data_IF_736531769400
#
_entry.id   IF_736531769400
#
_cell.length_a   1.000
_cell.length_b   1.000
_cell.length_c   1.000
_cell.angle_alpha   90.00
_cell.angle_beta   90.00
_cell.angle_gamma   90.00
#
_symmetry.space_group_name_H-M   'P 1'
#
loop_
_entity.id
_entity.type
_entity.pdbx_description
1 polymer ?
#
# COMPACT_ATOMS: atom_id res chain seq x y z
N UNK A 1 -5.02 22.14 -31.98
CA UNK A 1 -5.42 23.40 -31.31
C UNK A 1 -7.31 23.48 -30.88
N UNK A 2 -7.97 22.56 -32.08
CA UNK A 2 -9.76 22.41 -31.73
C UNK A 2 -10.14 21.90 -30.79
N UNK A 3 -9.21 21.00 -30.15
CA UNK A 3 -9.53 20.77 -29.17
C UNK A 3 -8.38 20.80 -27.50
N UNK A 4 -8.23 22.07 -27.85
CA UNK A 4 -7.65 22.61 -26.63
C UNK A 4 -6.04 22.16 -25.92
N UNK A 5 -6.08 21.21 -26.47
CA UNK A 5 -4.24 19.87 -26.08
C UNK A 5 -3.43 20.87 -25.31
N UNK A 6 -3.36 21.81 -26.27
CA UNK A 6 -1.65 22.60 -25.94
C UNK A 6 -2.32 23.85 -25.30
N UNK A 7 -3.45 24.08 -24.49
CA UNK A 7 -3.96 24.82 -23.42
C UNK A 7 -3.70 24.56 -21.75
N UNK A 8 -3.16 23.06 -21.83
CA UNK A 8 -3.29 22.49 -20.58
C UNK A 8 -2.18 22.98 -19.26
N UNK A 9 -2.50 23.47 -18.74
CA UNK A 9 -2.05 24.68 -17.56
C UNK A 9 -0.60 23.45 -17.07
N UNK A 10 -1.20 22.46 -16.43
CA UNK A 10 -0.15 21.45 -15.85
C UNK A 10 0.13 20.17 -16.74
N UNK A 11 0.67 19.80 -17.67
CA UNK A 11 0.56 19.09 -18.34
C UNK A 11 1.35 17.70 -18.25
N UNK A 12 0.50 16.37 -17.97
CA UNK A 12 0.82 15.25 -17.76
C UNK A 12 0.79 14.48 -18.99
N UNK A 13 1.34 13.61 -19.60
CA UNK A 13 1.24 12.89 -20.72
C UNK A 13 0.38 11.58 -20.30
N UNK A 14 -0.61 11.31 -21.00
CA UNK A 14 -1.65 10.07 -20.60
C UNK A 14 -1.59 8.99 -21.70
N UNK A 15 -1.11 9.69 -22.70
CA UNK A 15 -1.45 8.95 -24.17
C UNK A 15 -1.05 9.51 -25.18
N UNK A 16 -1.21 9.13 -26.81
CA UNK A 16 -0.90 9.50 -27.57
C UNK A 16 -2.12 9.39 -28.77
N UNK A 17 -2.67 9.87 -29.51
CA UNK A 17 -3.04 9.54 -30.69
C UNK A 17 -2.36 9.29 -31.98
N UNK A 18 -2.24 8.44 -32.80
CA UNK A 18 -2.08 7.80 -33.80
C UNK A 18 -3.37 8.65 -35.38
N UNK A 19 -2.79 9.11 -35.97
CA UNK A 19 -3.25 9.72 -37.57
C UNK A 19 -1.98 9.15 -38.63
N UNK A 20 -2.72 8.40 -39.87
CA UNK A 20 -1.93 8.00 -40.99
C UNK A 20 -2.69 9.31 -42.29
N UNK A 21 -1.59 9.63 -42.64
CA UNK A 21 -1.86 10.78 -43.60
C UNK A 21 -1.34 10.23 -44.95
N UNK A 22 -1.89 9.46 -45.64
CA UNK A 22 -1.41 8.10 -47.10
C UNK A 22 0.11 7.32 -46.23
N UNK A 23 0.68 7.47 -46.34
CA UNK A 23 2.55 7.15 -45.88
C UNK A 23 2.80 7.37 -44.62
N UNK A 24 2.51 8.71 -44.33
CA UNK A 24 2.77 9.37 -42.84
C UNK A 24 2.13 8.64 -41.65
N UNK A 25 3.37 8.49 -40.44
CA UNK A 25 2.35 8.51 -39.56
C UNK A 25 2.65 9.07 -38.60
N UNK A 26 1.60 10.35 -38.16
CA UNK A 26 1.27 11.26 -36.90
C UNK A 26 1.48 11.06 -35.38
N UNK A 27 2.34 11.01 -34.80
CA UNK A 27 1.94 10.84 -33.57
C UNK A 27 1.33 11.90 -33.07
N UNK A 28 0.26 12.27 -31.84
CA UNK A 28 0.37 13.36 -30.90
C UNK A 28 0.29 12.99 -29.55
N UNK A 29 1.03 13.80 -28.64
CA UNK A 29 0.96 12.93 -27.10
C UNK A 29 -0.73 14.07 -26.83
N UNK A 30 -1.22 13.05 -26.16
CA UNK A 30 -2.90 13.42 -25.59
C UNK A 30 -2.21 13.84 -24.05
N UNK A 31 -2.48 15.11 -23.44
CA UNK A 31 -2.05 15.79 -21.91
C UNK A 31 -3.41 15.92 -21.55
N UNK A 32 -3.46 15.66 -19.94
CA UNK A 32 -3.99 15.79 -18.75
C UNK A 32 -3.57 16.55 -17.83
N UNK A 33 -4.54 17.90 -17.43
CA UNK A 33 -3.98 18.52 -16.28
C UNK A 33 -3.68 17.85 -14.77
N UNK A 34 -2.71 18.24 -14.21
CA UNK A 34 -1.98 16.95 -13.56
C UNK A 34 -3.28 17.26 -12.44
N UNK A 35 -3.27 18.23 -11.96
CA UNK A 35 -4.51 18.62 -11.09
C UNK A 35 -5.61 17.83 -10.76
N UNK A 36 -5.79 17.31 -12.02
CA UNK A 36 -7.15 16.51 -11.73
C UNK A 36 -6.71 14.90 -11.54
N UNK A 37 -5.32 14.71 -11.71
CA UNK A 37 -4.99 13.29 -11.06
C UNK A 37 -4.43 12.83 -9.77
N UNK A 38 -3.52 14.27 -9.39
CA UNK A 38 -3.02 14.42 -8.07
C UNK A 38 -3.55 15.13 -6.75
N UNK A 39 -4.45 16.05 -7.56
CA UNK A 39 -5.57 17.08 -6.73
C UNK A 39 -4.59 18.59 -7.27
N UNK A 40 -5.15 19.84 -6.53
CA UNK A 40 -6.42 19.75 -5.60
C UNK A 40 -7.66 19.25 -5.73
N UNK A 41 -7.83 19.11 -7.28
CA UNK A 41 -9.32 19.03 -7.56
C UNK A 41 -10.00 18.41 -7.87
N UNK A 42 -10.16 17.13 -6.67
CA UNK A 42 -10.69 16.47 -6.54
C UNK A 42 -9.98 14.86 -7.02
N UNK A 43 -9.36 14.80 -7.16
CA UNK A 43 -8.38 13.82 -7.98
C UNK A 43 -8.95 12.27 -7.29
N UNK A 44 -9.21 12.07 -8.33
CA UNK A 44 -10.04 10.27 -8.43
C UNK A 44 -9.82 9.87 -10.08
N UNK A 45 -9.24 8.89 -9.86
CA UNK A 45 -8.77 8.17 -10.95
C UNK A 45 -9.10 6.41 -10.92
N UNK A 46 -10.20 6.07 -11.89
CA UNK A 46 -10.74 5.02 -11.70
C UNK A 46 -10.19 4.10 -13.30
N UNK A 47 -9.75 3.12 -13.36
CA UNK A 47 -8.76 2.37 -14.01
C UNK A 47 -9.60 0.84 -14.77
N UNK A 48 -11.01 1.42 -15.86
CA UNK A 48 -11.23 0.15 -15.92
C UNK A 48 -10.76 -0.69 -17.03
N UNK A 49 -11.03 -2.21 -17.27
CA UNK A 49 -10.38 -2.97 -18.59
C UNK A 49 -10.71 -4.42 -18.38
N UNK A 50 -10.51 -5.04 -19.53
CA UNK A 50 -11.08 -6.66 -19.48
C UNK A 50 -9.87 -7.28 -18.69
N UNK A 51 -10.13 -7.71 -18.02
CA UNK A 51 -9.52 -8.85 -17.09
C UNK A 51 -8.55 -9.48 -18.05
N UNK A 52 -7.15 -9.95 -17.53
CA UNK A 52 -5.92 -10.88 -18.05
C UNK A 52 -5.12 -9.90 -19.02
N UNK A 53 -5.54 -9.07 -19.25
CA UNK A 53 -4.70 -8.47 -20.65
C UNK A 53 -3.23 -7.36 -19.56
N UNK A 54 -3.46 -7.37 -18.34
CA UNK A 54 -2.22 -6.38 -17.45
C UNK A 54 -2.22 -4.97 -17.80
N UNK A 55 -3.36 -4.81 -19.21
CA UNK A 55 -3.44 -3.26 -19.00
C UNK A 55 -3.66 -2.32 -18.25
N UNK A 56 -4.36 -2.58 -17.03
CA UNK A 56 -5.02 -1.78 -15.92
C UNK A 56 -3.73 -1.47 -15.28
N UNK A 57 -2.99 -2.25 -14.77
CA UNK A 57 -2.08 -1.99 -13.65
C UNK A 57 -0.54 -1.05 -14.81
N UNK A 58 -0.75 -1.63 -15.90
CA UNK A 58 0.64 -0.89 -16.69
C UNK A 58 0.47 0.41 -17.06
N UNK A 59 -1.07 0.64 -17.38
CA UNK A 59 -1.67 1.88 -17.81
C UNK A 59 -1.46 2.83 -16.08
N UNK A 60 -1.93 2.45 -15.14
CA UNK A 60 -1.57 3.04 -14.36
C UNK A 60 -0.35 3.44 -13.65
N UNK A 61 0.46 2.17 -13.77
CA UNK A 61 1.83 2.94 -13.94
C UNK A 61 2.13 3.46 -14.57
N UNK A 62 2.26 3.34 -15.96
CA UNK A 62 2.64 4.36 -16.92
C UNK A 62 2.40 6.17 -16.50
N UNK A 63 1.07 5.95 -16.28
CA UNK A 63 0.72 7.39 -15.64
C UNK A 63 1.34 7.98 -14.57
N UNK A 64 1.34 6.79 -13.44
CA UNK A 64 2.38 7.25 -12.74
C UNK A 64 3.88 8.05 -12.18
N UNK A 65 4.06 7.23 -13.33
CA UNK A 65 6.02 7.50 -13.68
C UNK A 65 6.00 8.32 -13.93
N UNK A 66 4.73 8.99 -15.33
CA UNK A 66 4.83 10.40 -16.19
C UNK A 66 4.38 11.54 -15.31
N UNK A 67 3.67 11.43 -13.47
CA UNK A 67 3.28 12.41 -12.98
C UNK A 67 5.08 12.11 -11.78
N UNK A 68 5.58 10.94 -11.43
CA UNK A 68 6.59 11.22 -11.17
C UNK A 68 7.66 12.02 -11.57
N UNK A 69 8.47 11.75 -12.95
CA UNK A 69 9.06 12.84 -13.74
C UNK A 69 8.89 13.52 -13.60
N UNK A 70 7.73 13.99 -14.17
CA UNK A 70 7.01 15.78 -13.77
C UNK A 70 7.56 16.63 -12.87
N UNK A 71 7.11 15.85 -11.45
CA UNK A 71 7.81 16.61 -10.25
C UNK A 71 9.20 16.49 -9.99
N UNK A 72 9.92 15.64 -10.88
CA UNK A 72 11.72 16.15 -10.67
C UNK A 72 11.89 17.12 -11.68
N UNK A 73 10.62 18.06 -12.57
CA UNK A 73 11.82 18.34 -13.28
C UNK A 73 11.60 19.94 -12.40
N UNK A 74 12.98 20.84 -12.92
CA UNK A 74 13.12 22.13 -12.14
C UNK A 74 12.00 22.95 -11.31
N UNK A 75 11.18 23.13 -12.37
CA UNK A 75 10.22 24.47 -12.00
C UNK A 75 8.92 23.48 -11.58
N UNK A 76 8.91 22.50 -10.83
CA UNK A 76 7.74 21.51 -10.72
C UNK A 76 7.48 22.37 -9.48
N UNK A 77 6.03 22.77 -9.04
CA UNK A 77 5.70 23.54 -7.78
C UNK A 77 4.60 22.26 -7.10
N UNK A 78 4.91 20.95 -7.62
CA UNK A 78 3.89 19.72 -7.10
C UNK A 78 5.07 18.82 -5.59
N UNK A 79 4.61 19.13 -5.06
CA UNK A 79 4.79 17.62 -3.63
C UNK A 79 4.50 16.66 -4.10
N UNK A 80 4.65 15.69 -4.47
CA UNK A 80 4.16 14.05 -4.57
C UNK A 80 4.75 13.39 -4.16
N UNK A 81 4.35 11.86 -3.13
CA UNK A 81 5.11 11.18 -2.75
C UNK A 81 3.86 9.77 -2.98
N UNK A 82 3.84 8.75 -3.33
CA UNK A 82 3.32 7.69 -3.56
C UNK A 82 3.16 6.52 -2.40
N UNK A 83 2.11 5.92 -2.16
CA UNK A 83 1.86 5.34 -1.30
C UNK A 83 0.86 3.77 -2.54
N UNK A 84 1.45 2.57 -2.80
CA UNK A 84 1.11 1.82 -3.57
C UNK A 84 0.93 0.08 -2.33
N UNK A 85 -0.15 -0.23 -2.70
CA UNK A 85 -0.65 -1.51 -2.13
C UNK A 85 -0.80 -2.68 -3.75
N UNK A 86 0.40 -3.50 -3.25
CA UNK A 86 0.20 -4.79 -3.95
C UNK A 86 -0.33 -5.46 -3.08
N UNK A 87 -1.55 -6.05 -3.95
CA UNK A 87 -2.75 -6.93 -3.53
C UNK A 87 -2.76 -8.24 -4.37
N UNK A 88 -2.00 -8.23 -5.00
CA UNK A 88 -1.92 -9.18 -6.22
C UNK A 88 -0.65 -9.94 -6.70
N UNK A 89 0.13 -10.85 -6.78
CA UNK A 89 1.37 -11.12 -7.49
C UNK A 89 2.53 -10.74 -7.10
N UNK A 90 3.19 -10.10 -7.67
CA UNK A 90 4.22 -9.72 -7.50
C UNK A 90 4.69 -8.32 -8.39
N UNK A 91 3.76 -7.92 -9.32
CA UNK A 91 3.72 -6.70 -10.26
C UNK A 91 4.35 -5.26 -9.85
N UNK A 92 3.93 -4.84 -8.42
CA UNK A 92 4.35 -3.78 -7.98
C UNK A 92 6.04 -4.01 -7.20
N UNK A 93 6.30 -5.41 -7.17
CA UNK A 93 7.60 -5.47 -5.81
C UNK A 93 8.94 -5.16 -6.75
N UNK A 94 8.77 -4.57 -8.39
CA UNK A 94 10.39 -4.29 -8.56
C UNK A 94 10.19 -3.30 -9.63
N UNK A 95 9.35 -2.44 -9.27
CA UNK A 95 9.06 -1.33 -10.29
C UNK A 95 10.11 -0.02 -10.26
N UNK A 96 11.13 -0.34 -9.52
CA UNK A 96 12.32 0.38 -9.50
C UNK A 96 13.52 -0.43 -10.30
N UNK A 97 12.94 -1.29 -10.90
CA UNK A 97 13.62 -1.92 -11.99
C UNK A 97 13.34 -1.86 -13.26
N UNK A 98 14.68 -1.81 -14.30
CA UNK A 98 14.14 -1.50 -15.69
C UNK A 98 13.33 -2.34 -16.28
N UNK A 99 12.38 -2.32 -17.16
CA UNK A 99 11.32 -3.27 -17.78
C UNK A 99 12.14 -4.29 -18.87
N UNK A 100 11.91 -5.69 -18.63
CA UNK A 100 12.36 -6.61 -19.57
C UNK A 100 12.07 -6.87 -20.56
N UNK A 101 12.49 -7.14 -21.65
CA UNK A 101 11.75 -7.19 -23.16
C UNK A 101 12.39 -8.46 -22.96
N UNK A 102 11.67 -9.59 -23.98
CA UNK A 102 11.99 -10.49 -24.96
C UNK A 102 12.89 -10.46 -26.01
N UNK A 103 13.14 -9.46 -26.82
CA UNK A 103 13.80 -9.14 -27.29
C UNK A 103 14.19 -7.66 -27.98
N UNK A 104 15.26 -7.17 -28.68
CA UNK A 104 15.79 -5.95 -28.43
C UNK A 104 15.06 -5.02 -29.40
N UNK A 105 14.40 -5.57 -30.75
CA UNK A 105 13.33 -5.17 -31.31
C UNK A 105 11.84 -4.27 -30.77
N UNK A 106 11.46 -5.13 -29.63
CA UNK A 106 10.38 -5.07 -28.88
C UNK A 106 10.67 -3.60 -27.94
N UNK A 107 11.75 -3.50 -27.53
CA UNK A 107 12.34 -2.83 -26.36
C UNK A 107 13.08 -1.22 -27.34
N UNK A 108 13.27 -1.37 -28.64
CA UNK A 108 13.36 -0.06 -29.64
C UNK A 108 12.02 0.54 -30.06
N UNK A 109 11.17 -0.34 -29.97
CA UNK A 109 9.76 -0.25 -30.58
C UNK A 109 9.05 1.02 -29.58
N UNK A 110 9.38 0.06 -27.98
CA UNK A 110 8.67 0.89 -26.92
C UNK A 110 9.90 1.76 -26.63
N UNK A 111 10.57 1.97 -26.41
CA UNK A 111 11.45 2.74 -25.91
C UNK A 111 10.99 3.92 -26.90
N UNK A 112 11.29 4.03 -28.20
CA UNK A 112 10.94 5.23 -29.56
C UNK A 112 9.88 5.32 -29.18
N UNK A 113 8.64 4.73 -28.78
CA UNK A 113 7.25 6.01 -28.39
C UNK A 113 7.31 6.44 -27.40
N UNK A 114 7.69 5.98 -25.92
CA UNK A 114 8.12 6.67 -25.05
C UNK A 114 9.27 8.12 -25.35
N UNK A 115 10.33 8.08 -26.08
CA UNK A 115 10.88 9.26 -26.70
C UNK A 115 10.36 10.04 -27.34
N UNK A 116 9.08 9.75 -28.81
CA UNK A 116 8.32 10.35 -28.80
C UNK A 116 7.27 11.20 -28.14
N UNK A 117 7.14 10.97 -27.19
CA UNK A 117 5.98 11.61 -26.15
C UNK A 117 6.76 12.24 -25.44
N UNK A 118 8.16 12.43 -25.28
CA UNK A 118 8.89 13.07 -24.33
C UNK A 118 9.06 12.52 -22.55
N UNK A 119 8.82 10.75 -22.87
CA UNK A 119 8.58 10.55 -21.36
C UNK A 119 10.21 9.89 -21.41
N UNK A 120 10.41 9.77 -20.47
CA UNK A 120 11.44 8.95 -19.97
C UNK A 120 11.36 7.72 -19.70
N UNK A 121 12.15 6.24 -20.42
CA UNK A 121 12.37 4.70 -20.06
C UNK A 121 12.61 4.47 -18.68
N UNK A 122 13.26 5.46 -17.65
CA UNK A 122 13.97 5.16 -16.61
C UNK A 122 12.68 4.48 -15.42
N UNK A 123 13.12 3.83 -14.55
CA UNK A 123 12.06 2.94 -13.31
C UNK A 123 11.58 4.30 -12.33
N UNK A 124 10.94 3.69 -11.76
CA UNK A 124 10.83 4.69 -10.79
C UNK A 124 11.77 4.74 -9.86
N UNK A 125 11.62 6.15 -9.40
CA UNK A 125 12.96 6.47 -7.93
C UNK A 125 12.51 6.28 -6.68
N UNK A 126 13.35 6.52 -5.62
CA UNK A 126 13.27 6.21 -4.71
C UNK A 126 11.72 5.42 -3.97
N UNK A 127 11.94 3.99 -4.67
CA UNK A 127 11.25 3.46 -4.36
C UNK A 127 11.43 2.77 -2.96
N UNK A 128 10.62 2.45 -2.07
CA UNK A 128 10.67 1.92 -0.23
C UNK A 128 9.68 0.70 -0.81
N UNK A 129 10.27 -0.70 0.05
CA UNK A 129 9.29 -1.74 -0.02
C UNK A 129 8.70 -2.53 1.69
N UNK A 130 7.88 -2.38 1.38
CA UNK A 130 7.01 -2.88 2.94
C UNK A 130 6.74 -4.05 3.08
N UNK A 131 7.22 -5.54 3.36
CA UNK A 131 6.93 -6.67 3.40
C UNK A 131 6.26 -7.23 4.91
N UNK A 132 4.99 -7.76 4.68
CA UNK A 132 4.61 -8.60 5.69
C UNK A 132 6.06 -9.56 6.56
N UNK A 133 6.02 -9.23 8.18
CA UNK A 133 6.79 -10.13 8.95
C UNK A 133 6.30 -11.66 8.80
N UNK A 134 7.25 -12.91 8.86
CA UNK A 134 7.47 -13.97 8.78
C UNK A 134 8.07 -14.54 9.65
N UNK A 135 7.15 -15.83 10.38
CA UNK A 135 8.37 -16.76 10.94
C UNK A 135 9.35 -17.17 10.82
N UNK A 136 9.99 -16.81 9.80
CA UNK A 136 11.22 -16.95 8.84
C UNK A 136 12.39 -15.95 8.77
N UNK A 137 11.63 -15.10 9.64
CA UNK A 137 12.54 -13.47 9.46
C UNK A 137 12.45 -12.87 8.04
N UNK A 138 11.74 -13.24 7.28
CA UNK A 138 12.07 -12.98 6.08
C UNK A 138 10.58 -12.32 5.34
N UNK A 139 10.34 -11.55 4.62
CA UNK A 139 9.04 -10.74 4.28
C UNK A 139 8.42 -11.95 3.45
N UNK A 140 6.97 -12.26 3.63
CA UNK A 140 6.25 -12.99 3.43
C UNK A 140 5.23 -12.24 2.22
N UNK A 141 6.10 -12.58 1.00
CA UNK A 141 6.02 -12.21 -0.43
C UNK A 141 6.37 -13.55 -1.14
N UNK A 142 5.71 -12.74 -2.77
CA UNK A 142 5.96 -13.66 -3.70
C UNK A 142 7.09 -13.43 -5.12
N UNK A 143 7.94 -12.58 -3.81
CA UNK A 143 9.22 -12.11 -4.89
C UNK A 143 10.04 -13.07 -4.82
N UNK A 144 11.15 -13.28 -5.43
CA UNK A 144 12.28 -14.32 -5.21
C UNK A 144 12.79 -13.99 -4.33
N UNK A 145 13.68 -15.09 -3.49
CA UNK A 145 14.88 -14.83 -2.22
C UNK A 145 15.62 -13.64 -2.93
N UNK A 146 16.14 -13.93 -4.11
CA UNK A 146 17.71 -13.29 -4.54
C UNK A 146 16.92 -12.14 -4.68
N UNK A 147 15.59 -11.18 -5.16
CA UNK A 147 15.53 -10.12 -5.74
C UNK A 147 14.81 -9.43 -4.08
N UNK A 148 14.15 -10.29 -3.27
CA UNK A 148 14.69 -9.75 -1.99
C UNK A 148 15.10 -9.79 -1.43
N UNK A 149 16.37 -9.95 -1.08
CA UNK A 149 17.51 -9.87 -0.65
C UNK A 149 18.41 -9.19 -1.06
N UNK A 150 18.29 -8.54 -2.48
CA UNK A 150 18.94 -7.69 -3.07
C UNK A 150 18.69 -6.11 -2.86
N UNK A 151 17.32 -6.13 -2.68
CA UNK A 151 16.48 -4.73 -2.07
C UNK A 151 16.55 -4.88 -0.77
N UNK A 152 16.48 -5.96 0.41
CA UNK A 152 17.29 -5.71 1.65
C UNK A 152 18.45 -5.23 1.34
N UNK A 153 19.82 -5.56 0.77
CA UNK A 153 21.03 -5.00 1.08
C UNK A 153 21.14 -3.59 0.69
N UNK A 154 20.36 -3.08 -0.50
CA UNK A 154 19.94 -1.82 -0.76
C UNK A 154 19.46 -0.71 0.08
N UNK A 155 18.69 -1.48 1.06
CA UNK A 155 18.56 -0.97 2.15
C UNK A 155 16.67 -0.47 1.98
N UNK A 156 16.00 -0.88 0.90
CA UNK A 156 15.04 -0.15 0.60
C UNK A 156 13.83 -0.76 0.67
N UNK A 157 14.27 -1.97 1.04
CA UNK A 157 12.64 -3.28 2.04
C UNK A 157 13.64 -3.13 3.34
N UNK A 158 12.06 -3.19 3.99
CA UNK A 158 11.46 -3.48 5.20
C UNK A 158 10.67 -4.21 5.73
N UNK A 159 10.43 -5.08 6.99
CA UNK A 159 9.42 -5.74 7.19
C UNK A 159 8.38 -4.92 8.43
N UNK A 160 7.33 -4.88 7.98
CA UNK A 160 6.55 -4.25 9.14
C UNK A 160 6.06 -5.26 9.77
N UNK A 161 5.57 -5.07 11.39
CA UNK A 161 5.02 -5.85 12.49
C UNK A 161 4.23 -4.78 13.50
N UNK A 162 3.67 -5.26 14.37
CA UNK A 162 2.74 -4.29 15.13
C UNK A 162 3.20 -4.52 16.16
N UNK A 163 3.31 -3.71 17.25
CA UNK A 163 3.50 -3.72 18.87
C UNK A 163 1.98 -3.69 19.43
N UNK A 164 2.25 -4.72 20.42
CA UNK A 164 1.40 -4.57 21.43
C UNK A 164 0.84 -3.09 22.06
N UNK A 165 1.88 -2.57 22.59
CA UNK A 165 1.68 -1.48 23.49
C UNK A 165 1.18 0.27 22.52
N UNK A 166 1.83 -0.18 21.17
CA UNK A 166 1.10 1.17 20.57
C UNK A 166 0.07 0.34 19.40
N UNK A 167 0.04 -0.49 19.23
CA UNK A 167 -0.86 -0.73 18.13
C UNK A 167 -2.35 -1.81 18.25
N UNK A 168 -2.19 -2.29 19.72
CA UNK A 168 -3.20 -2.75 20.37
C UNK A 168 -5.15 -1.40 20.27
N UNK A 169 -4.51 -0.31 20.52
CA UNK A 169 -5.60 0.61 20.23
C UNK A 169 -6.15 0.69 18.43
N UNK A 170 -5.52 -0.13 17.46
CA UNK A 170 -5.74 -0.36 15.72
C UNK A 170 -6.76 -1.16 15.90
N UNK A 171 -7.20 -2.27 16.68
CA UNK A 171 -8.23 -3.25 16.51
C UNK A 171 -9.06 -3.22 15.89
N UNK A 172 -9.99 -1.82 15.73
CA UNK A 172 -10.93 -1.46 14.91
C UNK A 172 -11.08 -1.75 13.85
N UNK A 173 -9.96 -1.79 13.02
CA UNK A 173 -9.83 -2.24 11.66
C UNK A 173 -10.05 -3.83 11.18
N UNK A 174 -9.74 -5.04 12.34
CA UNK A 174 -10.03 -6.04 12.14
C UNK A 174 -11.34 -6.35 12.25
N UNK A 175 -12.20 -5.37 12.64
CA UNK A 175 -14.01 -5.72 12.35
C UNK A 175 -14.69 -4.46 11.75
N UNK A 176 -13.93 -4.31 10.57
CA UNK A 176 -14.54 -3.30 9.75
C UNK A 176 -15.70 -4.68 8.66
N UNK A 177 -15.00 -5.08 8.06
CA UNK A 177 -15.91 -6.34 7.42
C UNK A 177 -17.38 -6.84 8.67
N UNK A 178 -17.14 -6.81 9.60
CA UNK A 178 -18.14 -7.67 10.34
C UNK A 178 -19.31 -6.48 11.15
N UNK A 179 -20.62 -6.91 10.84
CA UNK A 179 -21.29 -6.33 11.16
C UNK A 179 -21.80 -6.29 12.58
N UNK A 180 -21.84 -5.00 13.04
CA UNK A 180 -21.82 -4.48 14.78
C UNK A 180 -23.24 -3.94 14.96
N UNK A 181 -25.01 -3.81 14.39
CA UNK A 181 -25.53 -3.24 15.22
C UNK A 181 -25.63 -3.12 16.47
N UNK A 182 -24.82 -3.60 17.41
CA UNK A 182 -25.66 -3.07 19.08
C UNK A 182 -23.83 -2.43 19.73
N UNK A 183 -23.38 -1.74 18.35
CA UNK A 183 -21.86 -1.35 18.56
C UNK A 183 -21.01 -1.99 19.73
N UNK A 184 -21.28 -3.03 19.58
CA UNK A 184 -20.61 -4.36 21.18
C UNK A 184 -19.17 -3.95 21.12
N UNK A 185 -18.58 -4.15 19.65
CA UNK A 185 -17.21 -4.20 18.94
C UNK A 185 -16.48 -3.27 19.23
N UNK A 186 -17.05 -1.98 19.25
CA UNK A 186 -16.55 -1.06 19.42
C UNK A 186 -16.31 -0.15 21.00
N UNK A 187 -17.49 -0.82 21.40
CA UNK A 187 -17.57 -0.71 23.50
C UNK A 187 -16.26 -1.74 24.00
N UNK A 188 -15.66 -2.88 23.39
CA UNK A 188 -14.39 -3.75 23.94
C UNK A 188 -13.43 -2.83 23.25
N UNK A 189 -13.57 -2.32 21.89
CA UNK A 189 -12.43 -1.44 21.11
C UNK A 189 -12.31 -0.45 21.89
N UNK A 190 -12.73 0.67 22.78
CA UNK A 190 -12.91 1.60 23.37
C UNK A 190 -12.24 1.50 24.61
N UNK A 191 -12.91 0.15 25.21
CA UNK A 191 -12.13 -0.47 26.48
C UNK A 191 -10.78 -0.59 26.76
N UNK A 192 -10.61 -1.33 25.71
CA UNK A 192 -8.77 -1.61 25.50
C UNK A 192 -8.31 -0.07 24.99
N UNK A 193 -8.62 0.84 24.31
CA UNK A 193 -8.04 1.57 23.95
C UNK A 193 -7.89 2.63 24.77
N UNK A 194 -8.68 2.72 25.84
CA UNK A 194 -9.04 3.52 27.10
C UNK A 194 -8.12 2.94 28.40
N UNK A 195 -7.49 1.64 27.95
CA UNK A 195 -6.47 0.86 29.15
C UNK A 195 -7.28 0.31 30.39
N UNK A 196 -8.38 0.09 30.43
CA UNK A 196 -9.24 0.26 31.43
C UNK A 196 -9.37 -1.85 31.80
N UNK A 197 -9.19 -2.09 33.22
CA UNK A 197 -8.98 -3.14 33.77
C UNK A 197 -7.35 -3.58 33.46
N UNK A 198 -7.64 -4.62 33.35
CA UNK A 198 -5.90 -5.65 32.77
C UNK A 198 -5.06 -5.04 31.49
N UNK A 199 -5.77 -4.34 30.83
CA UNK A 199 -5.44 -3.96 30.02
C UNK A 199 -4.19 -2.96 29.73
N UNK A 200 -4.12 -2.11 30.96
CA UNK A 200 -3.04 -1.17 31.23
C UNK A 200 -1.51 -2.02 31.34
N UNK A 201 -1.18 -1.16 30.53
CA UNK A 201 0.50 -1.31 30.48
C UNK A 201 0.96 -2.72 29.83
N UNK A 202 0.10 -3.45 28.85
CA UNK A 202 0.28 -4.39 28.23
C UNK A 202 1.15 -3.82 27.04
N UNK A 203 2.33 -5.13 26.99
CA UNK A 203 3.30 -4.83 26.61
C UNK A 203 3.70 -5.99 25.31
N UNK A 204 2.92 -6.77 25.26
CA UNK A 204 3.23 -8.48 24.59
C UNK A 204 1.83 -8.96 24.24
N UNK A 205 1.88 -9.30 23.03
CA UNK A 205 0.14 -9.95 22.40
C UNK A 205 -0.37 -11.27 23.14
N UNK A 206 0.86 -11.64 23.51
CA UNK A 206 0.51 -13.30 24.47
C UNK A 206 -0.50 -12.92 25.85
N UNK A 207 0.27 -12.03 26.39
CA UNK A 207 -0.62 -11.36 27.98
C UNK A 207 -1.82 -10.58 27.34
N UNK A 208 -1.93 -9.69 25.99
CA UNK A 208 -3.44 -9.43 25.83
C UNK A 208 -4.27 -10.42 25.41
N UNK A 209 -3.81 -11.37 24.33
CA UNK A 209 -4.63 -12.23 24.39
C UNK A 209 -5.45 -13.18 25.61
N UNK A 210 -4.42 -13.43 26.81
CA UNK A 210 -5.14 -13.98 27.90
C UNK A 210 -5.71 -12.71 28.68
N UNK A 211 -5.75 -11.59 28.69
CA UNK A 211 -6.22 -11.21 29.45
C UNK A 211 -8.21 -11.07 28.57
N UNK A 212 -8.15 -10.86 27.14
CA UNK A 212 -8.85 -10.82 26.80
C UNK A 212 -9.87 -12.50 26.91
N UNK A 213 -8.95 -13.35 27.25
CA UNK A 213 -9.74 -14.78 27.37
C UNK A 213 -10.62 -14.81 28.77
N UNK A 214 -9.28 -14.35 29.50
CA UNK A 214 -10.38 -13.82 30.95
C UNK A 214 -11.66 -13.32 30.81
N UNK A 215 -12.06 -12.30 29.90
CA UNK A 215 -13.09 -11.91 30.23
C UNK A 215 -13.84 -12.66 29.54
N UNK A 216 -13.51 -13.67 28.90
CA UNK A 216 -14.55 -14.39 27.99
C UNK A 216 -15.32 -15.34 29.23
N UNK A 217 -14.64 -15.62 30.91
CA UNK A 217 -15.62 -16.29 31.43
C UNK A 217 -16.26 -16.19 32.33
N UNK A 218 -17.11 -16.93 32.44
CA UNK A 218 -18.83 -17.17 32.79
C UNK A 218 -18.81 -16.37 34.59
N UNK A 219 -19.44 -15.47 34.89
CA UNK A 219 -18.86 -14.66 36.28
C UNK A 219 -18.30 -13.69 36.38
N UNK A 220 -17.28 -13.54 35.32
CA UNK A 220 -16.32 -12.13 35.45
C UNK A 220 -17.77 -10.80 35.01
N UNK A 221 -18.17 -10.05 35.60
CA UNK A 221 -18.52 -8.59 35.37
C UNK A 221 -17.96 -7.30 35.23
N UNK A 222 -17.55 -7.34 33.94
CA UNK A 222 -17.58 -5.95 33.04
C UNK A 222 -19.30 -5.57 33.28
N UNK A 223 -19.21 -4.21 33.93
CA UNK A 223 -20.40 -3.89 34.76
C UNK A 223 -21.17 -3.62 33.32
N UNK A 224 -20.29 -2.87 32.18
CA UNK A 224 -21.32 -2.99 30.94
C UNK A 224 -21.02 -3.54 29.64
N UNK A 225 -19.88 -4.77 29.48
CA UNK A 225 -19.47 -6.02 28.30
C UNK A 225 -20.17 -6.77 28.86
N UNK A 226 -20.93 -7.63 27.68
CA UNK A 226 -21.54 -9.02 28.34
C UNK A 226 -20.47 -10.09 27.58
N UNK A 227 -20.38 -11.22 28.54
CA UNK A 227 -19.18 -11.86 28.30
C UNK A 227 -19.44 -12.73 26.48
N UNK A 228 -21.06 -12.69 25.84
CA UNK A 228 -20.88 -12.52 24.76
C UNK A 228 -20.30 -11.98 23.78
N UNK A 229 -20.23 -11.03 24.24
CA UNK A 229 -19.44 -9.91 23.17
C UNK A 229 -18.06 -10.38 22.90
N UNK A 230 -17.39 -10.40 24.61
CA UNK A 230 -16.07 -10.78 24.96
C UNK A 230 -15.37 -12.18 23.75
N UNK A 231 -16.46 -12.87 23.90
CA UNK A 231 -16.10 -14.60 23.24
C UNK A 231 -16.11 -14.13 21.48
N UNK A 232 -17.23 -13.25 20.76
CA UNK A 232 -17.77 -12.86 19.70
C UNK A 232 -16.01 -11.84 19.38
N UNK A 233 -15.19 -11.20 20.24
CA UNK A 233 -14.60 -10.26 20.13
C UNK A 233 -12.96 -11.48 19.82
N UNK A 234 -13.26 -12.06 21.56
CA UNK A 234 -11.88 -13.24 21.36
C UNK A 234 -11.61 -14.26 20.18
N UNK A 235 -12.90 -14.50 19.48
CA UNK A 235 -12.57 -15.12 18.32
C UNK A 235 -11.90 -14.89 17.33
N UNK A 236 -12.30 -13.43 16.78
CA UNK A 236 -11.59 -12.65 15.99
C UNK A 236 -10.26 -12.42 15.86
N UNK A 237 -9.83 -11.71 16.86
CA UNK A 237 -8.69 -11.17 17.17
C UNK A 237 -7.37 -12.72 17.22
N UNK A 238 -8.50 -13.64 18.22
CA UNK A 238 -7.51 -14.90 17.87
C UNK A 238 -6.99 -16.13 16.14
N UNK A 239 -8.56 -15.57 15.40
CA UNK A 239 -7.94 -15.38 14.22
C UNK A 239 -6.59 -14.85 13.80
N UNK A 240 -6.58 -13.53 13.79
CA UNK A 240 -5.86 -13.02 13.26
C UNK A 240 -4.58 -12.85 13.73
N UNK A 241 -4.38 -12.60 15.32
CA UNK A 241 -3.10 -12.22 16.24
C UNK A 241 -2.35 -13.78 16.12
N UNK A 242 -3.01 -14.60 17.01
CA UNK A 242 -2.56 -15.89 17.31
C UNK A 242 -2.03 -16.52 16.47
N UNK A 243 -0.40 -16.88 16.38
CA UNK A 243 0.27 -17.49 15.88
C UNK A 243 0.97 -16.75 14.50
N UNK A 244 0.45 -15.58 14.34
CA UNK A 244 0.75 -14.82 13.16
C UNK A 244 1.84 -13.50 13.82
N UNK A 245 3.01 -13.76 12.81
CA UNK A 245 4.94 -13.55 13.21
C UNK A 245 4.45 -11.85 13.08
N UNK A 246 3.78 -11.34 12.20
CA UNK A 246 3.50 -9.58 12.37
C UNK A 246 3.22 -8.96 13.55
N UNK A 247 2.45 -9.97 14.32
CA UNK A 247 1.87 -9.45 15.59
C UNK A 247 3.51 -9.70 16.78
N UNK A 248 3.79 -8.54 17.33
CA UNK A 248 5.08 -9.35 18.27
C UNK A 248 5.93 -8.28 18.11
N UNK A 249 6.99 -8.03 19.38
CA UNK A 249 8.48 -6.72 19.24
C UNK A 249 8.89 -6.80 17.86
N UNK A 250 9.24 -5.35 17.33
CA UNK A 250 9.75 -4.89 16.73
C UNK A 250 10.79 -4.83 17.02
N UNK A 251 11.89 -5.64 16.32
CA UNK A 251 13.73 -5.43 16.72
C UNK A 251 14.27 -3.84 16.57
N UNK A 252 15.27 -3.60 17.33
CA UNK A 252 15.44 -2.36 16.90
C UNK A 252 17.12 -2.16 15.96
N UNK A 253 17.06 -3.02 14.98
CA UNK A 253 17.78 -3.33 14.07
C UNK A 253 17.63 -3.06 12.16
N UNK A 254 16.67 -1.66 12.04
CA UNK A 254 16.35 -1.35 11.09
C UNK A 254 16.15 -1.76 9.83
N UNK A 255 15.72 -3.41 10.21
CA UNK A 255 15.28 -4.32 9.01
C UNK A 255 13.56 -4.48 9.53
N UNK A 256 13.56 -4.16 10.59
CA UNK A 256 11.54 -4.11 10.91
C UNK A 256 11.63 -2.67 11.41
N UNK A 257 9.97 -2.50 11.22
CA UNK A 257 9.24 -0.86 11.12
C UNK A 257 7.41 -1.56 11.43
N UNK A 258 7.28 -0.36 12.13
CA UNK A 258 5.71 -0.25 12.06
C UNK A 258 5.35 1.20 10.88
N UNK A 259 4.40 0.16 10.51
CA UNK A 259 4.15 1.04 8.72
C UNK A 259 4.09 3.18 8.98
N UNK A 260 3.15 2.85 10.31
CA UNK A 260 2.80 4.37 10.82
C UNK A 260 4.26 5.11 10.93
N UNK A 261 5.35 4.74 11.76
CA UNK A 261 6.33 5.39 11.44
C UNK A 261 7.47 5.61 10.47
N UNK A 262 7.11 4.58 9.18
CA UNK A 262 7.78 4.74 8.15
C UNK A 262 7.02 5.51 7.44
N UNK A 263 5.49 5.76 7.19
CA UNK A 263 4.37 6.46 6.81
C UNK A 263 4.50 7.71 7.26
N UNK A 264 4.76 8.31 8.33
CA UNK A 264 4.34 10.07 8.97
C UNK A 264 5.41 10.73 8.78
N UNK A 265 6.77 9.94 7.99
CA UNK A 265 8.08 10.61 7.61
C UNK A 265 7.92 10.51 6.08
N UNK A 266 7.43 10.19 5.16
CA UNK A 266 6.91 9.95 3.63
C UNK A 266 8.00 11.77 3.37
N UNK A 267 8.57 11.93 2.28
CA UNK A 267 9.37 13.04 1.87
C UNK A 267 8.61 12.99 -0.13
N UNK A 268 9.01 14.20 -0.34
CA UNK A 268 8.77 14.95 -1.83
C UNK A 268 9.30 13.51 -3.01
N UNK A 269 8.31 13.18 -3.89
CA UNK A 269 8.84 11.98 -4.87
C UNK A 269 9.41 10.26 -4.29
N UNK A 270 9.06 10.34 -3.01
CA UNK A 270 9.09 8.96 -2.45
C UNK A 270 7.86 7.92 -2.95
N UNK A 271 8.52 6.55 -3.71
CA UNK A 271 7.18 5.70 -3.73
C UNK A 271 7.70 4.67 -2.59
N UNK A 272 6.46 4.36 -1.78
CA UNK A 272 6.07 3.21 -0.85
C UNK A 272 5.05 2.26 -1.59
N UNK A 273 5.77 0.73 -1.07
CA UNK A 273 5.43 -0.30 -2.32
C UNK A 273 4.74 -1.04 -0.34
N UNK A 274 3.60 -1.35 -0.18
CA UNK A 274 3.07 -2.10 0.63
C UNK A 274 2.52 -3.48 -0.15
N UNK A 275 3.36 -4.38 0.39
CA UNK A 275 2.86 -5.57 -0.30
C UNK A 275 1.53 -6.63 1.08
N UNK A 276 0.71 -6.60 0.53
CA UNK A 276 -0.17 -7.39 1.36
C UNK A 276 -0.70 -9.02 0.67
N UNK A 277 -0.17 -9.23 -0.86
CA UNK A 277 -0.45 -9.93 -1.22
C UNK A 277 -0.84 -10.89 -1.18
N UNK A 278 0.07 -11.94 0.11
CA UNK A 278 -0.26 -13.46 0.42
C UNK A 278 -1.04 -13.45 1.72
N UNK A 279 -1.23 -12.10 2.43
CA UNK A 279 -1.87 -11.73 3.57
C UNK A 279 -4.07 -12.31 3.27
N UNK A 280 -4.32 -12.71 4.49
CA UNK A 280 -5.89 -12.65 3.91
C UNK A 280 -6.89 -11.56 3.91
N UNK A 281 -8.17 -11.45 3.49
CA UNK A 281 -9.13 -10.46 3.58
C UNK A 281 -8.57 -9.34 4.65
N UNK A 282 -9.14 -10.21 5.78
CA UNK A 282 -9.53 -9.25 7.01
C UNK A 282 -8.04 -8.76 7.25
N UNK A 283 -6.75 -9.17 7.19
CA UNK A 283 -5.58 -9.22 7.26
C UNK A 283 -4.95 -7.51 6.35
N UNK A 284 -5.60 -8.03 4.65
CA UNK A 284 -5.40 -6.94 3.99
C UNK A 284 -6.13 -5.97 4.22
N UNK A 285 -7.18 -5.80 4.89
CA UNK A 285 -8.41 -4.94 5.18
C UNK A 285 -6.80 -4.19 6.53
N UNK A 286 -6.86 -4.99 7.62
CA UNK A 286 -6.20 -4.18 8.58
C UNK A 286 -5.23 -3.47 8.31
N UNK A 287 -4.56 -3.96 6.97
CA UNK A 287 -2.96 -3.26 6.75
C UNK A 287 -3.10 -2.10 6.08
N UNK A 288 -4.37 -2.11 4.94
CA UNK A 288 -4.94 -0.91 4.62
C UNK A 288 -5.28 0.29 5.20
N UNK A 289 -5.87 -0.30 6.23
CA UNK A 289 -6.44 0.70 7.17
C UNK A 289 -5.34 1.27 8.11
N UNK A 290 -4.46 0.63 8.46
CA UNK A 290 -3.10 1.29 9.11
C UNK A 290 -2.36 1.96 8.36
N UNK A 291 -2.22 1.67 7.04
CA UNK A 291 -1.23 2.54 6.15
C UNK A 291 -2.18 4.26 5.62
N UNK A 292 -3.12 4.51 6.17
CA UNK A 292 -3.97 5.39 5.32
C UNK A 292 -4.48 5.85 6.37
N UNK A 293 -4.45 5.55 8.18
CA UNK A 293 -4.89 6.83 8.99
C UNK A 293 -3.89 7.48 9.23
#
# INVERSE_FOLDING_TARGET
EALGLNKVKNPVTCGYLEMYNNKDKITLPVKMDSRFLIGPEGAHLNISGISGLAAKTSYAMFLLKAIQDKCYEADSEDDVAFVFFNVKGKDLLAIDQPAEFDNESDKERVYGQYTKLGLTTLPFKNVHYYYPYSAKKVGNTYLSKEAYNEQRINGNAKLYKYDCEDDMKKLDMLFASIEDPNQTMDSIINYIANEQGNFRGLDDWADFLEVVKENCQAGKKNDEISVGSWRKFNRVIRNSIYNNPMFGRIADDNEQTRLEDSLKHIKKNEVHVIDIAKLNEDMQGFVFGDAIR
#
